data_IF_445405754243
#
_entry.id   IF_445405754243
#
_cell.length_a   1.000
_cell.length_b   1.000
_cell.length_c   1.000
_cell.angle_alpha   90.00
_cell.angle_beta   90.00
_cell.angle_gamma   90.00
#
_symmetry.space_group_name_H-M   'P 1'
#
loop_
_entity.id
_entity.type
_entity.pdbx_description
1 polymer ?
#
# COMPACT_ATOMS: atom_id res chain seq x y z
N UNK A 1 -3.62 14.62 -21.68
CA UNK A 1 -3.00 13.36 -21.06
C UNK A 1 -2.67 12.86 -20.14
N UNK A 2 -1.29 13.63 -19.83
CA UNK A 2 -0.63 13.53 -18.69
C UNK A 2 -1.18 13.80 -17.14
N UNK A 3 -2.04 14.75 -17.13
CA UNK A 3 -2.78 14.75 -15.78
C UNK A 3 -3.57 13.57 -15.57
N UNK A 4 -4.03 13.05 -16.32
CA UNK A 4 -5.51 11.99 -16.34
C UNK A 4 -4.46 10.81 -15.66
N UNK A 5 -3.47 10.24 -16.06
CA UNK A 5 -2.24 9.61 -16.00
C UNK A 5 -1.69 9.55 -14.32
N UNK A 6 -1.43 10.68 -13.92
CA UNK A 6 -0.91 11.68 -12.34
C UNK A 6 -1.93 10.93 -11.64
N UNK A 7 -3.13 11.61 -11.86
CA UNK A 7 -4.62 11.23 -10.91
C UNK A 7 -4.83 9.83 -10.98
N UNK A 8 -4.98 8.88 -12.07
CA UNK A 8 -4.75 7.57 -11.78
C UNK A 8 -4.02 6.80 -10.59
N UNK A 9 -2.52 7.18 -11.18
CA UNK A 9 -1.39 6.75 -10.23
C UNK A 9 -1.60 7.39 -9.12
N UNK A 10 -2.24 8.25 -8.78
CA UNK A 10 -2.43 9.57 -7.17
C UNK A 10 -3.16 8.30 -6.80
N UNK A 11 -4.75 7.66 -7.54
CA UNK A 11 -5.16 6.68 -6.85
C UNK A 11 -5.01 5.29 -6.99
N UNK A 12 -3.56 5.00 -7.28
CA UNK A 12 -3.79 3.69 -7.41
C UNK A 12 -2.60 3.52 -6.48
N UNK A 13 -2.04 4.94 -5.79
CA UNK A 13 -1.24 4.76 -4.39
C UNK A 13 -1.89 5.08 -3.09
N UNK A 14 -3.18 5.48 -3.30
CA UNK A 14 -3.39 4.80 -2.13
C UNK A 14 -3.83 4.06 -1.61
N UNK A 15 -3.73 2.60 -2.62
CA UNK A 15 -3.66 1.28 -1.94
C UNK A 15 -2.83 0.70 -1.47
N UNK A 16 -1.27 1.60 -1.51
CA UNK A 16 -0.15 1.56 -0.07
C UNK A 16 -0.51 1.39 1.28
N UNK A 17 -1.56 2.75 1.37
CA UNK A 17 -2.24 2.98 2.87
C UNK A 17 -3.03 1.82 3.13
N UNK A 18 -3.86 1.35 2.04
CA UNK A 18 -4.81 0.11 2.90
C UNK A 18 -4.20 -0.92 2.65
N UNK A 19 -3.32 -1.35 2.05
CA UNK A 19 -2.01 -2.83 2.28
C UNK A 19 -2.11 -2.25 3.41
N UNK A 20 -0.41 -1.09 3.88
CA UNK A 20 -0.05 -1.08 5.14
C UNK A 20 -1.36 -0.78 6.16
N UNK A 21 -2.36 -0.43 6.14
CA UNK A 21 -3.49 -0.65 7.23
C UNK A 21 -3.51 -2.31 7.68
N UNK A 22 -4.18 -2.51 6.59
CA UNK A 22 -4.67 -4.20 6.35
C UNK A 22 -3.23 -5.04 7.42
N UNK A 23 -1.74 -4.89 6.72
CA UNK A 23 -1.29 -5.72 7.16
C UNK A 23 -0.65 -5.12 8.73
N UNK A 24 -0.89 -3.70 9.39
CA UNK A 24 -0.36 -3.58 10.89
C UNK A 24 -1.89 -4.01 11.68
N UNK A 25 -3.21 -4.53 10.79
CA UNK A 25 -4.01 -5.11 11.76
C UNK A 25 -3.84 -6.63 12.04
N UNK A 26 -3.52 -6.98 10.92
CA UNK A 26 -3.23 -8.13 10.99
C UNK A 26 -2.05 -9.11 11.67
N UNK A 27 -1.14 -8.13 11.59
CA UNK A 27 0.30 -8.23 12.54
C UNK A 27 0.18 -8.30 13.66
N UNK A 28 -0.60 -7.47 14.60
CA UNK A 28 -1.02 -6.83 15.36
C UNK A 28 -2.13 -7.62 15.98
N UNK A 29 -2.73 -8.85 15.58
CA UNK A 29 -3.63 -9.38 15.76
C UNK A 29 -2.70 -10.71 16.28
N UNK A 30 -2.07 -11.13 15.17
CA UNK A 30 -1.19 -12.34 15.55
C UNK A 30 -0.19 -12.07 16.38
N UNK A 31 0.44 -10.73 16.37
CA UNK A 31 1.33 -10.73 17.96
C UNK A 31 0.45 -10.59 19.10
N UNK A 32 -0.65 -10.03 19.50
CA UNK A 32 -0.82 -10.01 20.54
C UNK A 32 -1.82 -10.84 21.14
N UNK A 33 -2.34 -12.01 20.18
CA UNK A 33 -3.22 -13.11 20.46
C UNK A 33 -4.99 -12.52 20.90
N UNK A 34 -4.83 -11.70 20.06
CA UNK A 34 -6.00 -10.50 20.19
C UNK A 34 -7.14 -10.82 18.89
N UNK A 35 -8.46 -10.83 19.34
CA UNK A 35 -9.15 -10.80 18.43
C UNK A 35 -9.02 -9.42 16.88
N UNK A 36 -9.42 -9.62 15.36
CA UNK A 36 -9.21 -8.58 14.61
C UNK A 36 -10.02 -7.56 15.15
N UNK A 37 -9.30 -6.27 15.31
CA UNK A 37 -10.40 -5.00 15.38
C UNK A 37 -9.57 -4.42 14.21
N UNK A 38 -11.00 -3.20 13.72
CA UNK A 38 -10.63 -2.23 12.95
C UNK A 38 -9.71 -0.92 13.35
N UNK A 39 -9.73 -0.51 14.65
CA UNK A 39 -8.68 0.27 15.08
C UNK A 39 -7.52 -0.41 15.26
N UNK A 40 -6.25 1.07 14.65
CA UNK A 40 -5.42 0.23 14.39
C UNK A 40 -4.33 0.56 16.31
N UNK A 41 -3.27 0.22 16.56
CA UNK A 41 -2.35 0.05 17.87
C UNK A 41 -2.51 1.41 18.01
N UNK A 42 -2.57 1.77 19.43
CA UNK A 42 -2.10 3.25 19.93
C UNK A 42 -0.70 3.51 19.92
N UNK A 43 -0.17 4.48 19.31
CA UNK A 43 1.41 5.39 18.92
C UNK A 43 1.34 5.69 20.21
N UNK A 44 0.99 6.48 21.09
CA UNK A 44 1.26 6.66 22.47
C UNK A 44 1.34 7.95 22.09
N UNK A 45 1.65 9.12 20.87
CA UNK A 45 1.87 10.31 20.70
C UNK A 45 0.21 10.73 20.03
N UNK A 46 -0.15 10.01 19.30
CA UNK A 46 -1.34 10.61 18.38
C UNK A 46 -2.81 10.37 18.32
N UNK A 47 -3.21 11.05 18.46
CA UNK A 47 -5.13 10.28 18.82
C UNK A 47 -5.56 9.74 17.41
N UNK A 48 -4.64 9.79 16.36
CA UNK A 48 -5.18 9.21 15.05
C UNK A 48 -3.89 8.43 14.13
N UNK A 49 -3.50 7.69 14.82
CA UNK A 49 -2.73 6.56 13.99
C UNK A 49 -2.83 5.82 13.08
N UNK A 50 -3.98 6.31 12.35
CA UNK A 50 -4.31 5.94 10.65
C UNK A 50 -3.68 7.18 10.07
N UNK A 51 -3.90 8.18 10.31
CA UNK A 51 -3.21 9.35 9.82
C UNK A 51 -1.96 9.38 9.90
N UNK A 52 -1.26 8.99 10.78
CA UNK A 52 0.13 9.14 10.81
C UNK A 52 0.71 7.51 9.91
N UNK A 53 -0.27 6.39 9.65
CA UNK A 53 0.14 5.60 8.82
C UNK A 53 0.11 6.05 7.39
N UNK A 54 -1.03 7.02 7.11
CA UNK A 54 -1.16 7.64 6.12
C UNK A 54 -0.22 8.38 5.35
N UNK A 55 0.42 9.61 6.69
CA UNK A 55 1.32 10.29 6.28
C UNK A 55 2.64 9.83 5.84
N UNK A 56 2.94 8.40 6.77
CA UNK A 56 4.36 7.80 6.36
C UNK A 56 4.14 7.12 5.39
N UNK A 57 2.99 6.94 4.74
CA UNK A 57 3.09 6.30 3.48
C UNK A 57 3.71 7.31 2.45
N UNK A 58 3.23 8.46 2.46
CA UNK A 58 3.06 9.86 1.40
C UNK A 58 4.31 9.73 0.14
N UNK A 59 5.94 9.41 1.18
CA UNK A 59 7.11 9.29 0.43
C UNK A 59 6.92 7.94 -0.74
N UNK A 60 6.49 6.57 0.06
CA UNK A 60 6.10 5.66 -0.85
C UNK A 60 5.23 5.86 -2.19
N UNK A 61 4.05 6.74 -2.10
CA UNK A 61 2.96 6.98 -2.93
C UNK A 61 3.74 8.25 -3.74
N UNK A 62 4.52 8.70 -3.44
CA UNK A 62 5.06 9.85 -4.50
C UNK A 62 6.21 8.47 -4.91
N UNK A 63 6.58 8.32 -4.47
CA UNK A 63 7.79 7.74 -5.62
C UNK A 63 6.95 6.38 -6.50
N UNK A 64 5.73 5.83 -6.06
CA UNK A 64 5.16 4.87 -7.00
C UNK A 64 4.32 5.49 -8.03
N UNK A 65 4.13 7.09 -7.82
CA UNK A 65 3.57 7.85 -8.68
C UNK A 65 3.99 8.20 -9.40
N UNK A 66 5.82 8.90 -9.31
CA UNK A 66 6.50 9.27 -10.12
C UNK A 66 7.09 7.52 -11.00
N UNK A 67 7.28 6.49 -10.58
CA UNK A 67 7.92 5.20 -11.12
C UNK A 67 6.50 5.06 -12.03
N UNK A 68 5.55 4.81 -11.58
CA UNK A 68 4.22 4.38 -12.95
C UNK A 68 3.59 5.36 -13.25
N UNK A 69 4.01 6.73 -13.19
CA UNK A 69 3.90 7.18 -14.54
C UNK A 69 4.77 7.05 -16.10
N UNK A 70 6.03 6.61 -16.06
CA UNK A 70 7.03 5.89 -16.46
C UNK A 70 6.27 4.15 -17.12
N UNK A 71 6.19 3.27 -16.62
CA UNK A 71 6.08 1.92 -16.19
C UNK A 71 4.43 1.87 -17.19
N UNK A 72 4.62 1.44 -18.22
CA UNK A 72 3.95 0.81 -19.30
C UNK A 72 2.85 -0.10 -19.07
N UNK A 73 3.88 -1.48 -18.95
CA UNK A 73 3.31 -2.72 -18.53
C UNK A 73 2.83 -2.89 -17.40
N UNK A 74 1.40 -3.42 -17.71
CA UNK A 74 1.01 -3.90 -16.10
C UNK A 74 1.46 -4.85 -15.25
N UNK A 75 2.30 -5.88 -15.33
CA UNK A 75 2.79 -6.75 -14.60
C UNK A 75 4.14 -6.19 -13.89
N UNK A 76 4.42 -5.15 -14.91
CA UNK A 76 5.71 -4.78 -13.99
C UNK A 76 5.25 -3.37 -13.12
N UNK A 77 4.16 -2.81 -13.45
CA UNK A 77 3.53 -1.72 -12.29
C UNK A 77 3.34 -2.25 -11.12
N UNK A 78 2.48 -3.56 -11.25
CA UNK A 78 2.37 -4.66 -10.52
C UNK A 78 3.39 -5.16 -9.49
N UNK A 79 4.54 -5.69 -9.80
CA UNK A 79 5.21 -5.55 -9.48
C UNK A 79 6.44 -4.77 -8.55
N UNK A 80 6.38 -3.44 -9.25
CA UNK A 80 6.88 -2.02 -8.45
C UNK A 80 6.01 -1.67 -7.70
N UNK A 81 4.21 -1.69 -7.56
CA UNK A 81 3.74 -1.53 -6.28
C UNK A 81 3.61 -2.54 -4.93
N UNK A 82 4.03 -3.65 -5.29
CA UNK A 82 4.43 -4.96 -4.18
C UNK A 82 5.53 -4.59 -3.77
N UNK A 83 6.32 -4.58 -4.15
CA UNK A 83 7.97 -3.87 -3.85
C UNK A 83 7.82 -2.49 -2.72
N UNK A 84 7.03 -1.32 -3.59
CA UNK A 84 7.31 -0.59 -2.56
C UNK A 84 5.91 -0.79 -1.53
N UNK A 85 5.21 -1.67 -1.33
CA UNK A 85 4.09 -1.74 -0.32
C UNK A 85 5.00 -2.71 0.46
N UNK A 86 6.24 -3.64 0.25
CA UNK A 86 6.86 -4.50 0.77
C UNK A 86 7.93 -3.64 1.70
N UNK A 87 8.59 -2.72 1.21
CA UNK A 87 9.67 -1.45 1.68
C UNK A 87 8.44 -0.31 2.62
N UNK A 88 7.45 -0.29 2.38
CA UNK A 88 6.31 0.71 3.42
C UNK A 88 5.89 -0.31 4.09
N UNK A 89 5.60 -1.39 4.22
CA UNK A 89 5.43 -2.79 5.25
C UNK A 89 6.62 -2.88 6.76
N UNK A 90 7.44 -3.09 5.77
CA UNK A 90 8.67 -3.14 7.25
C UNK A 90 8.60 -1.79 7.62
N UNK A 91 9.01 -0.36 7.09
CA UNK A 91 8.81 0.66 7.92
C UNK A 91 8.00 0.83 8.68
N UNK A 92 6.81 0.66 8.46
CA UNK A 92 5.51 0.61 9.48
C UNK A 92 5.83 -0.49 10.26
N UNK A 93 6.40 -1.40 10.16
CA UNK A 93 6.87 -2.52 11.29
C UNK A 93 7.66 -1.56 12.43
N UNK A 94 8.81 -0.72 12.31
CA UNK A 94 9.21 -0.36 12.57
C UNK A 94 8.61 1.12 13.58
N UNK A 95 7.69 1.71 12.92
CA UNK A 95 7.06 2.60 13.47
C UNK A 95 6.47 2.30 14.06
N UNK A 96 5.48 0.92 14.24
CA UNK A 96 4.35 0.62 15.19
C UNK A 96 5.32 -0.66 16.28
N UNK A 97 6.45 -0.64 16.13
CA UNK A 97 7.39 -1.52 16.97
C UNK A 97 7.19 -1.44 18.31
N UNK A 98 6.61 -0.36 18.84
CA UNK A 98 6.76 -0.12 20.07
C UNK A 98 5.31 -0.43 20.42
N UNK A 99 4.35 0.09 19.74
CA UNK A 99 3.12 -0.69 19.85
C UNK A 99 2.87 -2.39 19.90
N UNK A 100 3.29 -3.34 19.32
CA UNK A 100 3.72 -4.42 19.65
C UNK A 100 4.12 -5.33 20.98
N UNK A 101 4.81 -4.28 21.94
CA UNK A 101 4.71 -4.20 23.08
C UNK A 101 5.99 -4.46 23.24
N UNK A 102 7.31 -4.72 22.31
CA UNK A 102 8.78 -5.19 22.48
C UNK A 102 9.03 -4.44 22.07
N UNK A 103 10.43 -3.81 22.42
CA UNK A 103 11.72 -2.76 21.95
C UNK A 103 12.58 -3.90 20.86
N UNK A 104 12.09 -3.64 19.29
CA UNK A 104 12.54 -4.71 18.77
C UNK A 104 13.79 -4.14 18.17
N UNK A 105 14.92 -5.13 17.62
CA UNK A 105 15.88 -4.00 16.89
C UNK A 105 15.44 -4.46 15.16
N UNK A 106 16.28 -3.72 14.56
CA UNK A 106 15.50 -3.53 12.86
C UNK A 106 16.08 -4.88 12.57
N UNK A 107 16.55 -5.59 12.80
CA UNK A 107 16.97 -6.99 12.55
C UNK A 107 15.53 -8.17 12.67
N UNK A 108 15.07 -7.92 14.16
CA UNK A 108 14.25 -8.48 14.27
C UNK A 108 12.28 -8.27 13.78
N UNK A 109 13.00 -6.88 13.12
CA UNK A 109 11.49 -6.50 12.56
C UNK A 109 11.44 -6.63 11.44
N UNK A 110 12.45 -6.89 10.57
CA UNK A 110 12.64 -7.85 9.22
C UNK A 110 12.46 -9.08 9.39
N UNK A 111 12.27 -9.96 10.49
CA UNK A 111 12.13 -11.15 10.67
C UNK A 111 10.78 -11.84 10.96
N UNK A 112 10.08 -10.43 11.91
CA UNK A 112 8.53 -10.40 11.29
C UNK A 112 8.10 -10.04 10.60
N UNK A 113 8.25 -9.27 9.48
CA UNK A 113 8.40 -9.13 8.35
C UNK A 113 8.38 -10.46 7.92
N UNK A 114 9.09 -11.43 7.27
CA UNK A 114 9.69 -12.67 6.55
C UNK A 114 8.74 -13.42 7.43
N UNK A 115 8.46 -13.78 9.04
CA UNK A 115 7.74 -14.72 9.24
C UNK A 115 6.14 -14.26 9.07
N UNK A 116 5.76 -13.23 9.09
CA UNK A 116 4.23 -12.77 8.44
C UNK A 116 4.30 -12.63 7.03
N UNK A 117 4.85 -12.92 6.24
CA UNK A 117 4.98 -12.87 4.74
C UNK A 117 3.28 -12.90 4.44
N UNK A 118 2.65 -14.30 4.75
CA UNK A 118 1.57 -14.62 4.64
C UNK A 118 0.44 -13.79 4.96
N UNK A 119 0.42 -12.36 5.63
CA UNK A 119 -0.27 -11.25 6.20
C UNK A 119 0.11 -10.56 5.51
N UNK A 120 1.19 -10.02 4.90
CA UNK A 120 1.21 -8.90 3.81
C UNK A 120 0.84 -9.46 2.67
N UNK A 121 1.17 -10.66 1.79
CA UNK A 121 0.77 -11.35 0.57
C UNK A 121 -1.02 -11.04 0.79
N UNK A 122 -1.99 -11.40 2.12
CA UNK A 122 -3.51 -11.16 2.31
C UNK A 122 -3.32 -9.70 2.27
N UNK A 123 -3.03 -9.05 2.97
CA UNK A 123 -2.67 -7.22 3.03
C UNK A 123 -2.77 -6.70 1.20
N UNK A 124 -2.01 -7.32 0.50
CA UNK A 124 -1.84 -7.03 -0.94
C UNK A 124 -2.61 -7.02 -2.08
N UNK A 125 -3.69 -8.22 -1.97
CA UNK A 125 -4.37 -8.08 -2.74
C UNK A 125 -5.60 -7.37 -2.81
N UNK A 126 -5.92 -6.76 -1.75
CA UNK A 126 -7.22 -5.87 -1.91
C UNK A 126 -6.02 -4.62 -2.61
N UNK A 127 -5.08 -4.43 -2.73
CA UNK A 127 -4.39 -3.36 -3.04
C UNK A 127 -3.87 -3.39 -4.48
N UNK A 128 -3.54 -4.86 -5.12
CA UNK A 128 -3.22 -5.27 -6.26
C UNK A 128 -4.52 -5.00 -7.08
N UNK A 129 -5.47 -5.55 -6.52
CA UNK A 129 -7.28 -5.34 -7.03
C UNK A 129 -7.21 -3.75 -7.42
N UNK A 130 -7.55 -3.26 -6.40
CA UNK A 130 -7.39 -1.63 -6.79
C UNK A 130 -6.79 -0.88 -7.75
N UNK A 131 -4.95 -1.33 -7.64
CA UNK A 131 -4.29 -1.03 -8.88
C UNK A 131 -4.78 -1.73 -10.34
N UNK A 132 -5.10 -2.41 -10.64
CA UNK A 132 -5.91 -3.59 -11.76
C UNK A 132 -6.67 -2.86 -12.58
N UNK A 133 -8.12 -2.99 -11.18
CA UNK A 133 -9.54 -2.52 -11.45
C UNK A 133 -9.07 -0.61 -12.61
N UNK A 134 -8.50 0.21 -11.46
CA UNK A 134 -8.17 1.43 -12.25
C UNK A 134 -7.25 1.45 -13.38
N UNK A 135 -6.23 0.46 -13.68
CA UNK A 135 -5.88 0.42 -15.18
C UNK A 135 -6.83 -0.19 -16.32
N UNK A 136 -7.74 -1.08 -15.83
CA UNK A 136 -8.65 -1.50 -16.88
C UNK A 136 -9.52 -0.18 -16.75
N UNK A 137 -10.09 0.59 -16.31
CA UNK A 137 -10.79 1.55 -16.14
C UNK A 137 -10.37 2.55 -17.06
N UNK A 138 -9.13 2.72 -16.48
CA UNK A 138 -8.14 3.75 -17.82
C UNK A 138 -7.94 3.75 -19.14
N UNK A 139 -8.09 1.98 -19.38
CA UNK A 139 -7.88 1.53 -21.03
C UNK A 139 -9.11 1.72 -21.53
N UNK A 140 -10.19 1.20 -20.70
CA UNK A 140 -11.58 1.49 -21.35
C UNK A 140 -12.06 2.84 -21.99
N UNK A 141 -11.61 3.72 -20.95
CA UNK A 141 -12.40 5.16 -21.59
C UNK A 141 -11.35 6.20 -22.07
N UNK A 142 -9.94 5.20 -22.62
CA UNK A 142 -8.84 5.56 -24.13
C UNK A 142 -9.81 5.10 -25.26
N UNK A 143 -10.57 4.31 -25.23
CA UNK A 143 -10.89 3.39 -26.42
C UNK A 143 -12.25 4.16 -26.71
N UNK A 144 -13.23 4.69 -25.97
CA UNK A 144 -14.46 5.34 -26.45
C UNK A 144 -13.67 6.80 -27.03
N UNK A 145 -12.46 7.03 -26.78
CA UNK A 145 -12.05 8.29 -27.88
C UNK A 145 -11.69 8.30 -29.17
N UNK A 146 -11.74 7.18 -29.38
CA UNK A 146 -11.13 6.26 -30.69
C UNK A 146 -11.80 6.29 -31.90
N UNK A 147 -13.35 5.83 -30.98
CA UNK A 147 -14.52 5.27 -32.48
C UNK A 147 -15.28 6.59 -32.50
N UNK A 148 -14.88 7.58 -32.50
CA UNK A 148 -15.99 8.54 -33.01
C UNK A 148 -15.15 9.86 -34.05
N UNK A 149 -14.43 9.44 -34.68
CA UNK A 149 -14.32 10.18 -36.15
C UNK A 149 -13.43 9.40 -37.29
N UNK A 150 -14.62 8.62 -37.67
CA UNK A 150 -14.70 8.41 -39.19
C UNK A 150 -15.28 8.92 -40.03
N UNK A 151 -15.04 10.43 -40.90
CA UNK A 151 -15.78 10.65 -41.54
C UNK A 151 -15.38 9.84 -42.78
#
# INVERSE_FOLDING_TARGET
MRVRLLLIRALQSMGLVLVGYLFILAMTASLRETPFSMSLPYLGDSDNSALDLALFCVPGMLLFVLLGSIIRRRRVLGGVFAAIAAVSAWLLCELFSTAFGNTWSTSEVLGLLVLNLHWWLLALVPGLMLLFALERFASKAGSYKGSGIRL
#
